data_IF_258428513063
#
_entry.id   IF_258428513063
#
_cell.length_a   1.000
_cell.length_b   1.000
_cell.length_c   1.000
_cell.angle_alpha   90.00
_cell.angle_beta   90.00
_cell.angle_gamma   90.00
#
_symmetry.space_group_name_H-M   'P 1'
#
loop_
_entity.id
_entity.type
_entity.pdbx_description
1 polymer ?
#
# COMPACT_ATOMS: atom_id res chain seq x y z
N UNK A 1 -37.82 -5.84 8.37
CA UNK A 1 -36.60 -7.05 7.88
C UNK A 1 -34.55 -6.66 7.70
N UNK A 2 -33.94 -7.67 8.29
CA UNK A 2 -33.24 -7.21 8.34
C UNK A 2 -31.89 -8.03 7.30
N UNK A 3 -31.13 -7.51 6.01
CA UNK A 3 -31.11 -8.48 5.02
C UNK A 3 -29.14 -8.29 5.12
N UNK A 4 -28.60 -10.08 5.11
CA UNK A 4 -27.13 -10.25 4.99
C UNK A 4 -26.71 -9.73 3.65
N UNK A 5 -25.56 -9.02 3.63
CA UNK A 5 -24.62 -7.93 2.47
C UNK A 5 -23.33 -8.69 2.67
N UNK A 6 -22.93 -9.38 1.69
CA UNK A 6 -22.06 -9.62 1.22
C UNK A 6 -20.56 -8.77 1.19
N UNK A 7 -19.46 -8.30 2.09
CA UNK A 7 -18.37 -7.81 1.55
C UNK A 7 -17.58 -8.35 0.90
N UNK A 8 -17.05 -7.50 -0.03
CA UNK A 8 -15.76 -7.97 -0.41
C UNK A 8 -14.10 -7.78 0.14
N UNK A 9 -13.16 -8.98 -0.34
CA UNK A 9 -11.65 -8.69 0.35
C UNK A 9 -11.15 -7.13 0.64
N UNK A 10 -11.78 -5.69 -0.04
CA UNK A 10 -11.21 -4.76 -0.32
C UNK A 10 -11.90 -4.10 0.58
N UNK A 11 -13.20 -4.39 0.35
CA UNK A 11 -13.87 -3.58 1.67
C UNK A 11 -14.01 -4.48 3.19
N UNK A 12 -13.26 -5.41 3.45
CA UNK A 12 -13.17 -6.01 4.67
C UNK A 12 -11.83 -5.12 4.73
N UNK A 13 -10.73 -5.10 4.10
CA UNK A 13 -9.48 -4.50 3.78
C UNK A 13 -9.45 -2.91 4.64
N UNK A 14 -10.52 -2.13 3.66
CA UNK A 14 -10.76 -0.92 4.30
C UNK A 14 -11.25 -0.48 5.98
N UNK A 15 -12.57 -2.09 5.59
CA UNK A 15 -12.98 -1.79 7.05
C UNK A 15 -11.97 -1.99 8.88
N UNK A 16 -11.07 -3.41 8.23
CA UNK A 16 -10.25 -3.24 9.25
C UNK A 16 -9.01 -2.19 9.90
N UNK A 17 -8.66 -1.34 8.68
CA UNK A 17 -7.77 -0.38 8.28
C UNK A 17 -8.43 0.81 8.76
N UNK A 18 -9.51 1.13 8.69
CA UNK A 18 -10.39 2.20 9.98
C UNK A 18 -10.40 2.34 11.09
N UNK A 19 -11.24 0.62 11.30
CA UNK A 19 -10.77 0.38 13.07
C UNK A 19 -10.53 0.35 13.94
N UNK A 20 -9.05 0.16 13.28
CA UNK A 20 -7.70 -0.05 13.66
C UNK A 20 -6.47 1.39 13.93
N UNK A 21 -7.08 2.90 12.98
CA UNK A 21 -6.62 3.65 12.86
C UNK A 21 -5.55 3.89 11.74
N UNK A 22 -5.19 2.49 10.86
CA UNK A 22 -4.70 2.67 10.01
C UNK A 22 -4.83 3.88 8.56
N UNK A 23 -5.50 4.48 9.24
CA UNK A 23 -6.53 5.57 8.03
C UNK A 23 -6.60 6.93 8.82
N UNK A 24 -6.40 7.27 10.45
CA UNK A 24 -6.19 7.94 10.96
C UNK A 24 -5.61 9.31 10.05
N UNK A 25 -6.67 10.71 10.43
CA UNK A 25 -8.11 10.92 10.88
C UNK A 25 -9.10 10.24 10.37
N UNK A 26 -9.44 9.46 9.60
CA UNK A 26 -10.47 8.98 9.12
C UNK A 26 -10.75 7.54 9.91
N UNK A 27 -11.80 7.75 10.46
CA UNK A 27 -12.15 6.87 11.60
C UNK A 27 -13.11 5.55 11.19
N UNK A 28 -14.34 6.04 9.71
CA UNK A 28 -15.21 5.31 9.50
C UNK A 28 -15.16 5.56 7.79
N UNK A 29 -16.14 4.81 6.87
CA UNK A 29 -15.92 5.06 5.79
C UNK A 29 -16.91 6.55 5.19
N UNK A 30 -16.39 7.56 4.32
CA UNK A 30 -16.92 8.69 4.22
C UNK A 30 -18.60 8.65 3.67
N UNK A 31 -18.88 9.86 4.11
CA UNK A 31 -20.39 10.28 3.95
C UNK A 31 -20.53 11.18 2.74
N UNK A 32 -21.48 11.24 2.01
CA UNK A 32 -21.17 12.36 0.40
C UNK A 32 -20.63 13.39 0.94
N UNK A 33 -20.87 14.13 1.82
CA UNK A 33 -20.00 15.59 2.39
C UNK A 33 -18.70 15.20 2.47
N UNK A 34 -17.84 14.63 2.88
CA UNK A 34 -16.80 14.22 2.66
C UNK A 34 -16.13 13.39 2.16
N UNK A 35 -16.88 12.99 1.15
CA UNK A 35 -16.54 12.00 -0.01
C UNK A 35 -15.75 13.41 -0.69
N UNK A 36 -16.96 14.39 -1.43
CA UNK A 36 -16.60 15.12 -1.82
C UNK A 36 -15.68 16.20 -1.22
N UNK A 37 -15.31 16.62 -0.57
CA UNK A 37 -14.43 17.14 -0.01
C UNK A 37 -13.06 16.80 0.06
N UNK A 38 -12.95 15.50 0.17
CA UNK A 38 -11.95 14.68 -0.32
C UNK A 38 -10.98 14.89 -1.48
N UNK A 39 -12.36 14.82 -2.47
CA UNK A 39 -11.92 14.57 -3.72
C UNK A 39 -11.44 15.75 -4.27
N UNK A 40 -12.25 17.00 -4.11
CA UNK A 40 -11.95 18.36 -4.30
C UNK A 40 -10.49 19.46 -3.74
N UNK A 41 -10.64 19.33 -2.26
CA UNK A 41 -9.95 19.90 -1.33
C UNK A 41 -8.21 19.04 -0.75
N UNK A 42 -8.83 17.66 -0.93
CA UNK A 42 -8.16 16.75 -0.16
C UNK A 42 -8.16 16.63 1.31
N UNK A 43 -9.11 17.19 1.97
CA UNK A 43 -8.66 17.74 3.65
C UNK A 43 -10.30 16.53 3.83
N UNK A 44 -10.14 16.04 5.00
CA UNK A 44 -11.30 16.05 6.12
C UNK A 44 -10.87 16.19 7.62
N UNK A 45 -11.90 16.75 8.48
CA UNK A 45 -11.63 17.74 9.56
C UNK A 45 -10.31 18.63 9.72
N UNK A 46 -10.31 19.51 8.42
CA UNK A 46 -9.04 20.33 8.17
C UNK A 46 -7.99 19.97 8.24
N UNK A 47 -7.44 18.39 7.81
CA UNK A 47 -6.39 17.83 8.02
C UNK A 47 -6.24 17.18 6.52
N UNK A 48 -4.78 17.24 5.84
CA UNK A 48 -4.88 16.72 4.14
C UNK A 48 -5.32 14.90 4.56
N UNK A 49 -6.14 14.61 3.77
CA UNK A 49 -6.42 13.46 3.27
C UNK A 49 -6.75 13.27 1.66
N UNK A 50 -5.72 12.35 0.85
CA UNK A 50 -5.70 12.14 -0.57
C UNK A 50 -7.02 11.53 -1.10
N UNK A 51 -7.11 10.31 -0.52
CA UNK A 51 -8.24 9.56 -1.07
C UNK A 51 -9.35 9.10 -0.21
N UNK A 52 -11.08 9.44 -1.03
CA UNK A 52 -12.45 9.07 -0.10
C UNK A 52 -11.79 7.20 0.30
N UNK A 53 -11.94 7.05 1.17
CA UNK A 53 -12.12 5.47 1.54
C UNK A 53 -13.64 5.35 2.07
N UNK A 54 -14.16 4.55 0.77
CA UNK A 54 -15.71 4.87 1.00
C UNK A 54 -16.34 3.19 0.91
N UNK A 55 -17.65 3.33 0.98
CA UNK A 55 -18.46 1.82 1.29
C UNK A 55 -19.49 1.86 -0.05
N UNK A 56 -18.69 1.34 -0.98
CA UNK A 56 -19.62 1.15 -2.11
C UNK A 56 -20.48 -0.18 -2.51
N UNK A 57 -21.43 0.00 -3.01
CA UNK A 57 -22.48 -0.87 -3.56
C UNK A 57 -22.78 -1.32 -4.94
N UNK A 58 -23.00 -2.75 -5.46
CA UNK A 58 -23.28 -2.98 -6.70
C UNK A 58 -24.98 -2.56 -7.10
N UNK A 59 -25.66 -2.23 -8.15
CA UNK A 59 -26.84 -1.91 -8.24
C UNK A 59 -27.73 -3.56 -7.64
N UNK A 60 -27.65 -4.09 -7.82
CA UNK A 60 -27.98 -5.57 -7.20
C UNK A 60 -27.88 -5.59 -5.57
N UNK A 61 -27.15 -5.21 -4.80
CA UNK A 61 -27.13 -4.86 -3.46
C UNK A 61 -27.99 -3.42 -3.52
N UNK A 62 -27.57 -2.15 -3.86
CA UNK A 62 -28.54 -1.54 -3.72
C UNK A 62 -29.84 -1.60 -3.85
N UNK A 63 -30.34 -2.86 -4.84
CA UNK A 63 -31.75 -2.83 -4.62
C UNK A 63 -32.62 -3.63 -3.50
N UNK A 64 -31.68 -4.55 -2.78
CA UNK A 64 -31.46 -5.04 -1.41
C UNK A 64 -32.07 -4.52 -0.63
N UNK A 65 -31.14 -3.16 -0.68
CA UNK A 65 -30.93 -2.28 0.86
C UNK A 65 -31.37 -1.10 0.92
N UNK A 66 -31.76 -0.09 -0.09
CA UNK A 66 -32.30 1.26 -0.30
C UNK A 66 -33.64 1.03 0.49
N UNK A 67 -34.68 0.11 0.86
CA UNK A 67 -35.52 0.61 2.01
C UNK A 67 -35.08 -0.03 2.93
N UNK A 68 -34.15 -0.25 3.86
CA UNK A 68 -34.06 -0.35 4.70
C UNK A 68 -33.04 0.11 5.97
N UNK A 69 -33.33 0.32 7.21
CA UNK A 69 -33.04 1.12 7.98
C UNK A 69 -31.29 0.10 8.53
N UNK A 70 -31.62 -1.47 8.84
CA UNK A 70 -30.55 -2.38 9.06
C UNK A 70 -30.09 -3.00 8.33
N UNK A 71 -28.89 -3.49 8.11
CA UNK A 71 -27.87 -4.39 7.26
C UNK A 71 -26.82 -4.88 7.95
N UNK A 72 -27.16 -6.59 7.96
CA UNK A 72 -25.77 -6.91 8.58
C UNK A 72 -24.80 -7.22 7.90
N UNK A 73 -23.84 -7.12 7.71
CA UNK A 73 -22.47 -7.16 7.19
C UNK A 73 -21.89 -8.65 7.27
N UNK A 74 -21.45 -9.20 6.34
CA UNK A 74 -20.69 -10.58 6.39
C UNK A 74 -19.48 -10.71 5.49
N UNK A 75 -18.35 -11.31 5.90
CA UNK A 75 -17.56 -11.87 4.81
C UNK A 75 -17.02 -12.75 5.14
N UNK A 76 -16.26 -13.69 4.17
CA UNK A 76 -16.71 -15.31 3.56
C UNK A 76 -17.39 -16.00 4.86
N UNK A 77 -18.65 -15.78 4.82
CA UNK A 77 -19.26 -16.40 5.88
C UNK A 77 -19.61 -15.74 7.23
N UNK A 78 -18.71 -15.79 7.64
CA UNK A 78 -18.67 -14.59 9.03
C UNK A 78 -19.89 -13.31 9.00
N UNK A 79 -20.07 -13.34 10.49
CA UNK A 79 -20.79 -12.48 10.81
C UNK A 79 -20.11 -11.21 11.33
N UNK A 80 -20.13 -9.86 10.63
CA UNK A 80 -19.05 -8.63 10.76
C UNK A 80 -19.54 -7.88 11.88
N UNK A 81 -20.97 -7.36 11.28
CA UNK A 81 -21.39 -6.14 12.08
C UNK A 81 -22.96 -6.02 11.74
N UNK A 82 -23.93 -5.64 12.78
CA UNK A 82 -25.02 -4.77 12.16
C UNK A 82 -24.82 -3.19 12.20
N UNK A 83 -25.07 -2.78 11.22
CA UNK A 83 -25.17 -1.11 10.71
C UNK A 83 -26.48 -0.72 10.58
N UNK A 84 -26.46 -0.02 11.09
CA UNK A 84 -27.44 1.38 10.89
C UNK A 84 -27.14 2.32 9.54
N UNK A 85 -28.02 2.08 8.50
CA UNK A 85 -27.72 3.23 7.22
C UNK A 85 -28.31 4.11 7.44
N UNK A 86 -27.69 5.39 7.43
CA UNK A 86 -27.90 6.84 7.76
C UNK A 86 -28.26 7.63 6.48
N UNK A 87 -27.52 7.27 5.13
CA UNK A 87 -28.06 7.46 3.84
C UNK A 87 -27.32 6.91 2.78
N UNK A 88 -27.96 6.72 1.73
CA UNK A 88 -27.28 6.07 0.74
C UNK A 88 -27.30 7.23 -0.53
N UNK A 89 -26.11 7.26 -1.29
CA UNK A 89 -25.67 8.70 -1.63
C UNK A 89 -25.07 8.23 -3.15
N UNK A 90 -25.22 8.93 -4.77
CA UNK A 90 -24.09 8.47 -5.95
C UNK A 90 -23.80 9.52 -6.00
N UNK A 91 -22.37 9.16 -6.57
CA UNK A 91 -21.54 9.98 -7.19
C UNK A 91 -21.36 9.53 -8.54
N UNK A 92 -21.18 11.03 -9.72
CA UNK A 92 -20.98 10.46 -10.52
C UNK A 92 -19.51 9.95 -11.19
N UNK A 93 -19.35 8.75 -11.75
CA UNK A 93 -17.99 8.34 -11.60
C UNK A 93 -16.98 9.28 -12.55
N UNK A 94 -17.50 9.95 -13.24
CA UNK A 94 -16.76 10.45 -13.87
C UNK A 94 -15.83 11.43 -13.30
N UNK A 95 -16.43 12.03 -12.40
CA UNK A 95 -15.95 13.05 -11.45
C UNK A 95 -14.85 12.46 -10.38
N UNK A 96 -15.46 11.27 -9.80
CA UNK A 96 -14.02 10.58 -9.27
C UNK A 96 -12.58 10.27 -10.04
N UNK A 97 -13.13 9.97 -11.00
CA UNK A 97 -12.34 9.57 -12.10
C UNK A 97 -10.98 10.89 -12.20
N UNK A 98 -11.82 11.81 -12.92
CA UNK A 98 -11.09 13.07 -13.12
C UNK A 98 -10.21 13.72 -12.09
N UNK A 99 -11.02 13.94 -10.57
CA UNK A 99 -10.24 14.61 -9.48
C UNK A 99 -9.33 13.45 -9.15
N UNK A 100 -9.04 12.25 -9.14
CA UNK A 100 -8.22 11.06 -8.45
C UNK A 100 -6.80 11.09 -9.70
N UNK A 101 -7.50 11.14 -11.01
CA UNK A 101 -6.08 10.83 -11.91
C UNK A 101 -5.89 11.53 -13.12
N UNK A 102 -6.83 12.81 -12.95
CA UNK A 102 -6.53 13.57 -13.78
C UNK A 102 -7.28 13.37 -15.13
N UNK A 103 -7.14 13.87 -16.59
CA UNK A 103 -7.58 13.82 -17.94
C UNK A 103 -8.05 12.44 -18.47
N UNK A 104 -6.86 11.86 -18.07
CA UNK A 104 -7.06 10.30 -18.75
C UNK A 104 -7.57 9.57 -17.81
N UNK A 105 -8.28 9.61 -16.70
CA UNK A 105 -9.10 8.73 -15.77
C UNK A 105 -9.47 7.25 -16.60
N UNK A 106 -10.37 7.33 -17.74
CA UNK A 106 -10.82 6.53 -18.37
C UNK A 106 -10.06 5.30 -18.97
N UNK A 107 -8.87 5.64 -18.82
CA UNK A 107 -8.28 4.14 -19.03
C UNK A 107 -7.04 3.82 -17.93
N UNK A 108 -7.94 4.41 -17.35
CA UNK A 108 -7.00 4.19 -15.54
C UNK A 108 -7.87 3.04 -15.18
N UNK A 109 -7.09 1.64 -14.77
CA UNK A 109 -7.68 0.18 -14.41
C UNK A 109 -8.49 0.46 -13.00
N UNK A 110 -7.78 1.17 -12.04
CA UNK A 110 -9.03 1.34 -10.74
C UNK A 110 -10.19 2.34 -11.32
N UNK A 111 -10.15 3.03 -12.06
CA UNK A 111 -11.23 4.00 -12.01
C UNK A 111 -12.68 2.85 -13.14
N UNK A 112 -11.98 2.03 -13.96
CA UNK A 112 -12.77 0.93 -15.00
C UNK A 112 -13.09 -0.34 -13.40
N UNK A 113 -13.01 -0.24 -12.42
CA UNK A 113 -13.17 -1.13 -11.43
C UNK A 113 -13.90 -0.32 -10.66
N UNK A 114 -13.80 0.99 -10.27
CA UNK A 114 -14.40 1.75 -9.55
C UNK A 114 -16.13 1.85 -10.18
N UNK A 115 -16.18 2.19 -11.63
CA UNK A 115 -17.17 2.15 -12.23
C UNK A 115 -18.50 1.27 -12.50
N UNK A 116 -17.28 -0.32 -12.41
CA UNK A 116 -17.82 -1.64 -12.77
C UNK A 116 -18.42 -1.95 -11.43
N UNK A 117 -18.32 -1.57 -10.00
CA UNK A 117 -18.37 -2.19 -8.63
C UNK A 117 -19.08 -0.87 -8.07
N UNK A 118 -19.28 -0.04 -8.08
CA UNK A 118 -20.12 1.13 -7.13
C UNK A 118 -21.03 1.90 -8.05
N UNK A 119 -22.55 1.24 -7.39
CA UNK A 119 -23.06 2.34 -8.19
C UNK A 119 -23.80 2.92 -7.15
N UNK A 120 -23.98 2.74 -5.95
CA UNK A 120 -24.27 3.69 -5.05
C UNK A 120 -23.82 3.47 -3.99
N UNK A 121 -23.19 4.22 -2.62
CA UNK A 121 -22.45 4.12 -1.40
C UNK A 121 -23.12 4.62 -0.32
N UNK A 122 -22.87 3.90 0.87
CA UNK A 122 -23.39 3.91 2.02
C UNK A 122 -23.31 4.83 3.53
N UNK A 123 -23.33 5.72 3.86
CA UNK A 123 -23.02 6.25 5.18
C UNK A 123 -23.96 5.14 6.09
N UNK A 124 -22.96 5.19 7.34
CA UNK A 124 -23.48 4.53 8.47
C UNK A 124 -23.15 4.49 9.60
N UNK A 125 -23.68 3.70 10.46
CA UNK A 125 -22.74 3.31 12.12
C UNK A 125 -22.89 2.25 11.89
N UNK A 126 -22.25 1.60 12.64
CA UNK A 126 -22.35 0.75 13.60
C UNK A 126 -23.19 0.42 15.02
N UNK A 127 -24.02 -0.85 14.41
CA UNK A 127 -24.55 -0.62 15.87
C UNK A 127 -24.17 -1.94 16.89
N UNK A 128 -24.00 -2.47 16.18
CA UNK A 128 -23.15 -3.68 16.69
C UNK A 128 -21.57 -4.06 16.29
N UNK A 129 -20.66 -4.50 16.46
CA UNK A 129 -19.00 -4.96 16.24
C UNK A 129 -19.02 -6.50 16.30
N UNK A 130 -18.53 -7.37 15.53
CA UNK A 130 -18.50 -8.69 16.42
C UNK A 130 -16.65 -8.42 16.12
N UNK A 131 -15.98 -8.50 17.48
CA UNK A 131 -14.49 -7.88 17.31
C UNK A 131 -13.60 -9.34 17.06
N UNK A 132 -14.50 -10.45 17.89
CA UNK A 132 -13.86 -11.83 17.33
C UNK A 132 -13.49 -12.03 15.66
N UNK A 133 -14.23 -11.87 14.44
CA UNK A 133 -14.38 -11.72 13.50
C UNK A 133 -13.39 -10.74 12.33
N UNK A 134 -13.41 -9.71 12.99
CA UNK A 134 -12.73 -8.46 12.41
C UNK A 134 -10.90 -9.19 12.48
N UNK A 135 -10.71 -9.85 11.99
CA UNK A 135 -8.87 -10.12 12.13
C UNK A 135 -8.76 -11.07 10.80
N UNK A 136 -7.57 -10.80 10.33
CA UNK A 136 -6.72 -11.47 9.52
C UNK A 136 -5.20 -11.73 9.82
N UNK A 137 -4.76 -12.92 9.86
CA UNK A 137 -3.65 -13.81 10.56
C UNK A 137 -2.12 -12.30 9.82
N UNK A 138 -2.41 -11.74 9.07
CA UNK A 138 -1.33 -11.07 8.78
C UNK A 138 -1.15 -9.27 8.92
N UNK A 139 -2.44 -9.24 9.62
CA UNK A 139 -3.13 -7.75 9.86
C UNK A 139 -2.37 -7.62 11.25
N UNK A 140 -1.55 -6.43 10.97
CA UNK A 140 -0.85 -5.84 12.71
C UNK A 140 -1.59 -4.36 12.95
N UNK A 141 -1.81 -4.05 13.64
CA UNK A 141 -2.42 -2.81 14.23
C UNK A 141 -1.23 -1.70 14.34
N UNK A 142 -1.70 -0.46 14.04
CA UNK A 142 -0.40 0.80 14.05
C UNK A 142 -0.27 0.93 15.74
N UNK A 143 -1.15 0.29 16.72
CA UNK A 143 -1.21 0.53 18.05
C UNK A 143 -0.24 -0.57 18.57
N UNK A 144 -0.75 -1.84 18.15
CA UNK A 144 0.14 -3.44 18.11
C UNK A 144 1.70 -2.96 18.04
N UNK A 145 1.59 -2.57 17.09
CA UNK A 145 3.22 -2.03 15.72
C UNK A 145 4.16 -0.79 17.10
N UNK A 146 3.35 0.07 17.25
CA UNK A 146 4.24 1.48 18.45
C UNK A 146 4.67 0.47 19.39
N UNK A 147 3.37 -0.18 20.23
CA UNK A 147 3.67 -1.37 21.29
C UNK A 147 5.12 -1.73 21.60
N UNK A 148 4.79 -2.72 20.63
CA UNK A 148 5.97 -3.60 19.89
C UNK A 148 7.71 -2.43 19.59
N UNK A 149 7.87 -1.54 18.72
CA UNK A 149 9.14 -0.94 18.86
C UNK A 149 9.43 -0.30 19.87
N UNK A 150 8.33 0.33 20.72
CA UNK A 150 8.72 0.83 22.16
C UNK A 150 9.46 0.28 22.64
N UNK A 151 9.15 -1.08 23.16
CA UNK A 151 9.50 -2.00 23.79
C UNK A 151 11.32 -2.58 23.28
N UNK A 152 11.87 -2.47 21.65
CA UNK A 152 12.50 -2.72 21.41
C UNK A 152 13.51 -1.74 21.26
N UNK A 153 13.27 -0.43 20.52
CA UNK A 153 14.20 0.68 20.54
C UNK A 153 13.84 2.08 21.79
N UNK A 154 12.87 1.89 22.45
CA UNK A 154 12.20 3.00 23.30
C UNK A 154 11.62 4.09 22.60
N UNK A 155 11.47 5.43 22.79
CA UNK A 155 10.96 6.26 22.63
C UNK A 155 11.54 7.51 21.87
N UNK A 156 11.23 8.38 20.80
CA UNK A 156 12.06 9.32 20.22
C UNK A 156 12.88 8.81 19.71
N UNK A 157 12.56 7.91 18.45
CA UNK A 157 13.52 7.48 17.40
C UNK A 157 13.32 7.20 16.43
N UNK A 158 14.66 7.92 15.14
CA UNK A 158 14.08 7.92 14.18
C UNK A 158 13.59 6.86 13.49
N UNK A 159 12.32 5.99 12.63
CA UNK A 159 12.04 5.40 12.50
C UNK A 159 11.48 5.42 10.87
N UNK A 160 12.64 5.59 9.61
CA UNK A 160 12.45 5.15 8.18
C UNK A 160 11.06 4.62 8.01
N UNK A 161 10.56 4.00 6.53
CA UNK A 161 9.84 2.94 6.44
C UNK A 161 10.05 3.09 4.39
N UNK A 162 10.04 1.75 4.90
CA UNK A 162 9.74 1.66 3.04
C UNK A 162 8.40 0.68 2.37
N UNK A 163 7.74 1.06 1.58
CA UNK A 163 6.32 0.61 0.79
C UNK A 163 7.00 -0.46 -0.27
N UNK A 164 6.69 -1.61 -0.46
CA UNK A 164 6.86 -2.66 -1.59
C UNK A 164 5.78 -3.21 -2.15
N UNK A 165 5.32 -4.11 -3.43
CA UNK A 165 4.43 -4.71 -3.50
C UNK A 165 5.31 -6.03 -4.21
N UNK A 166 6.33 -6.59 -3.79
CA UNK A 166 7.20 -7.53 -4.74
C UNK A 166 7.99 -7.78 -3.37
N UNK A 167 8.73 -9.49 -4.01
CA UNK A 167 9.88 -9.87 -2.91
C UNK A 167 11.14 -8.87 -3.17
N UNK A 168 11.78 -8.82 -2.00
CA UNK A 168 13.21 -7.94 -1.76
C UNK A 168 14.49 -8.16 -3.01
N UNK A 169 14.54 -6.79 -3.47
CA UNK A 169 15.61 -7.71 -4.34
C UNK A 169 17.02 -6.77 -3.91
N UNK A 170 18.26 -6.71 -4.91
CA UNK A 170 19.20 -6.13 -4.33
C UNK A 170 18.87 -3.99 -4.62
N UNK A 171 18.28 -3.51 -5.38
CA UNK A 171 18.18 -2.10 -4.83
C UNK A 171 17.57 -2.05 -3.67
N UNK A 172 16.04 -2.78 -3.71
CA UNK A 172 15.57 -2.37 -1.91
C UNK A 172 16.65 -2.74 -0.81
N UNK A 173 17.41 -3.74 -1.00
CA UNK A 173 18.53 -3.75 -0.19
C UNK A 173 19.48 -2.46 0.20
N UNK A 174 19.63 -2.10 -1.22
CA UNK A 174 20.39 -0.86 -1.54
C UNK A 174 19.45 0.83 -0.54
N UNK A 175 18.32 0.61 -0.64
CA UNK A 175 17.77 1.90 -0.08
C UNK A 175 17.36 0.91 1.31
N UNK A 176 17.20 -0.09 1.87
CA UNK A 176 17.18 -0.33 3.45
C UNK A 176 18.33 0.01 4.20
N UNK A 177 19.81 -0.16 3.61
CA UNK A 177 20.75 -0.27 4.31
C UNK A 177 21.01 1.59 4.18
N UNK A 178 21.10 2.39 3.09
CA UNK A 178 20.66 3.60 3.23
C UNK A 178 19.84 3.92 4.23
N UNK A 179 18.50 3.68 4.56
CA UNK A 179 18.19 4.34 5.65
C UNK A 179 18.18 3.75 7.11
N UNK A 180 18.62 2.31 7.23
CA UNK A 180 19.26 1.86 8.52
C UNK A 180 20.55 2.84 8.85
N UNK A 181 21.62 2.85 7.93
CA UNK A 181 22.67 4.01 7.99
C UNK A 181 22.56 5.10 8.75
N UNK A 182 21.07 5.67 8.04
CA UNK A 182 20.83 7.20 8.24
C UNK A 182 20.01 8.13 9.49
N UNK A 183 19.05 6.27 9.83
CA UNK A 183 18.01 7.00 10.53
C UNK A 183 18.30 5.82 11.85
N UNK A 184 18.96 4.48 11.57
CA UNK A 184 19.44 3.41 13.00
C UNK A 184 17.90 2.48 12.69
N UNK A 185 16.86 2.67 12.00
CA UNK A 185 15.35 2.15 12.62
C UNK A 185 14.78 1.75 11.12
N UNK A 186 14.40 1.12 10.61
CA UNK A 186 13.65 0.61 9.26
C UNK A 186 12.60 -0.38 9.66
N UNK A 187 11.06 0.36 9.40
CA UNK A 187 10.21 -0.34 8.81
C UNK A 187 10.08 -0.93 7.38
N UNK A 188 9.85 -2.30 7.41
CA UNK A 188 9.67 -2.87 5.71
C UNK A 188 8.42 -3.07 6.51
N UNK A 189 6.92 -2.26 5.33
CA UNK A 189 5.68 -2.64 5.30
C UNK A 189 5.25 -2.63 3.48
N UNK A 190 5.30 -4.41 3.13
CA UNK A 190 4.87 -4.58 2.09
C UNK A 190 3.32 -4.29 1.80
N UNK A 191 2.59 -3.99 0.84
CA UNK A 191 1.27 -4.10 0.67
C UNK A 191 0.99 -5.58 0.29
N UNK A 192 0.11 -6.42 0.96
CA UNK A 192 -0.58 -7.85 0.97
C UNK A 192 -1.56 -7.53 0.78
N UNK A 193 -2.88 -8.66 0.37
CA UNK A 193 -4.35 -8.49 0.65
C UNK A 193 -5.06 -8.73 -0.91
N UNK A 194 -3.80 -8.62 -2.19
CA UNK A 194 -4.63 -8.71 -3.45
C UNK A 194 -3.92 -9.60 -4.16
N UNK A 195 -4.69 -10.09 -4.78
CA UNK A 195 -4.13 -11.58 -5.97
C UNK A 195 -4.30 -11.32 -7.01
N UNK A 196 -3.00 -11.20 -7.72
CA UNK A 196 -3.34 -10.39 -9.30
C UNK A 196 -2.45 -11.52 -10.25
N UNK A 197 -2.64 -11.81 -10.79
CA UNK A 197 -2.12 -12.73 -11.60
C UNK A 197 -0.73 -12.46 -12.43
N UNK A 198 0.21 -12.97 -12.05
CA UNK A 198 1.79 -12.92 -12.71
C UNK A 198 2.36 -11.88 -11.48
N UNK A 199 1.90 -11.04 -10.19
CA UNK A 199 2.41 -11.02 -9.02
C UNK A 199 2.72 -12.44 -7.75
N UNK A 200 3.38 -11.76 -6.90
CA UNK A 200 3.84 -12.39 -5.66
C UNK A 200 2.92 -12.87 -5.00
N UNK A 201 2.21 -13.89 -4.29
CA UNK A 201 1.62 -14.53 -3.52
C UNK A 201 1.56 -13.53 -1.99
N UNK A 202 1.03 -13.55 -1.29
CA UNK A 202 0.99 -12.89 -0.23
C UNK A 202 1.57 -13.33 1.03
N UNK A 203 2.06 -14.59 1.01
CA UNK A 203 2.67 -15.70 1.64
C UNK A 203 3.88 -15.86 1.08
N UNK A 204 4.44 -15.89 0.01
CA UNK A 204 6.09 -15.42 -0.40
C UNK A 204 6.25 -13.91 -0.57
N UNK A 205 5.97 -12.93 -0.53
CA UNK A 205 6.00 -11.40 0.16
C UNK A 205 6.81 -12.00 1.51
N UNK A 206 5.28 -11.94 2.55
CA UNK A 206 5.87 -11.90 4.05
C UNK A 206 7.65 -13.12 4.31
N UNK A 207 6.96 -13.90 3.49
CA UNK A 207 8.67 -15.18 3.55
C UNK A 207 9.48 -14.58 3.43
N UNK A 208 10.08 -14.13 2.22
CA UNK A 208 10.88 -13.19 1.64
C UNK A 208 11.83 -12.19 2.54
N UNK A 209 11.13 -11.52 2.59
CA UNK A 209 11.01 -10.21 3.64
C UNK A 209 11.59 -10.59 4.88
N UNK A 210 10.72 -11.60 5.74
CA UNK A 210 10.72 -12.43 6.62
C UNK A 210 12.48 -12.84 7.01
N UNK A 211 13.54 -13.35 5.56
CA UNK A 211 14.16 -14.11 5.45
C UNK A 211 15.16 -13.10 5.57
N UNK A 212 15.12 -12.12 4.83
CA UNK A 212 15.75 -10.56 4.43
C UNK A 212 15.97 -9.71 6.07
N UNK A 213 15.03 -9.50 6.55
CA UNK A 213 15.66 -8.69 7.80
C UNK A 213 16.36 -9.84 8.99
N UNK A 214 16.26 -10.74 8.63
CA UNK A 214 17.21 -11.33 9.38
C UNK A 214 18.65 -11.09 9.13
N UNK A 215 18.54 -11.09 7.98
CA UNK A 215 20.52 -10.65 7.14
C UNK A 215 20.74 -8.99 7.57
N UNK A 216 20.14 -8.13 8.38
CA UNK A 216 20.44 -7.29 9.04
C UNK A 216 20.88 -6.97 10.73
N UNK A 217 21.08 -6.10 11.17
CA UNK A 217 21.59 -6.30 12.58
C UNK A 217 20.68 -5.93 13.63
N UNK A 218 20.34 -6.74 14.53
CA UNK A 218 19.56 -6.96 15.46
C UNK A 218 19.13 -5.48 15.68
N UNK A 219 17.73 -5.50 16.06
CA UNK A 219 16.95 -4.14 15.78
C UNK A 219 16.61 -3.18 15.23
N UNK A 220 17.42 -3.27 14.04
CA UNK A 220 17.58 -2.11 13.01
C UNK A 220 16.32 -1.99 11.73
N UNK A 221 15.95 -3.27 11.49
CA UNK A 221 14.96 -3.35 10.76
C UNK A 221 13.50 -4.41 11.55
N UNK A 222 12.30 -3.72 10.97
CA UNK A 222 11.29 -4.31 11.70
C UNK A 222 10.22 -4.61 10.22
N UNK A 223 9.39 -5.62 10.52
CA UNK A 223 8.24 -5.93 9.77
C UNK A 223 6.79 -6.11 10.42
N UNK A 224 5.83 -4.95 9.26
CA UNK A 224 4.40 -5.09 9.67
C UNK A 224 3.96 -4.80 8.17
N UNK A 225 3.30 -5.79 7.54
CA UNK A 225 2.84 -6.03 6.25
C UNK A 225 1.20 -4.60 6.79
N UNK A 226 0.93 -3.97 4.97
CA UNK A 226 0.03 -3.18 5.02
C UNK A 226 -0.76 -4.11 4.37
N UNK A 227 -1.97 -4.32 5.12
CA UNK A 227 -3.21 -5.34 4.90
C UNK A 227 -4.12 -4.31 3.81
N UNK A 228 -3.62 -4.03 2.58
CA UNK A 228 -4.84 -3.81 2.05
C UNK A 228 -4.64 -3.85 0.12
N UNK A 229 -5.21 -2.89 -0.49
CA UNK A 229 -5.05 -3.10 -2.09
C UNK A 229 -4.68 -2.19 -2.93
N UNK A 230 -3.60 -1.81 -3.79
CA UNK A 230 -3.48 -0.88 -5.01
C UNK A 230 -4.72 0.03 -5.27
N UNK A 231 -4.93 1.22 -5.37
CA UNK A 231 -5.73 1.82 -6.09
C UNK A 231 -5.04 2.69 -7.61
N UNK A 232 -3.65 2.14 -7.20
CA UNK A 232 -2.49 2.71 -8.59
C UNK A 232 -2.56 4.04 -8.84
N UNK A 233 -3.28 4.93 -8.01
CA UNK A 233 -3.42 6.10 -7.43
C UNK A 233 -2.36 7.17 -7.58
N UNK A 234 -0.87 6.26 -8.20
CA UNK A 234 0.02 7.59 -8.10
C UNK A 234 0.76 8.91 -7.00
N UNK A 235 0.72 9.54 -7.18
CA UNK A 235 1.00 10.45 -6.13
C UNK A 235 -0.08 10.96 -5.04
N UNK A 236 -1.48 10.51 -5.05
CA UNK A 236 -2.26 10.78 -4.12
C UNK A 236 -2.19 9.28 -3.04
N UNK A 237 -2.16 8.59 -4.08
CA UNK A 237 -1.98 6.96 -3.22
C UNK A 237 -0.71 7.09 -2.63
N UNK A 238 0.56 7.55 -3.21
CA UNK A 238 1.98 7.49 -2.13
C UNK A 238 1.45 8.61 -1.61
N UNK A 239 1.24 9.70 -1.15
CA UNK A 239 0.27 10.41 0.34
C UNK A 239 -0.40 9.70 0.78
N UNK A 240 -1.11 9.15 0.81
CA UNK A 240 -2.30 7.85 1.57
C UNK A 240 -1.06 7.12 1.85
N UNK A 241 -0.08 6.32 1.64
CA UNK A 241 1.08 5.58 1.90
C UNK A 241 1.95 6.01 3.22
N UNK A 242 2.13 7.23 2.77
CA UNK A 242 2.96 8.87 3.94
C UNK A 242 2.12 8.66 5.15
N UNK A 243 0.63 8.84 4.89
CA UNK A 243 -0.46 9.13 6.13
C UNK A 243 -0.31 7.82 6.90
N UNK A 244 0.08 6.49 6.40
CA UNK A 244 -0.19 5.37 7.15
C UNK A 244 1.11 4.77 7.69
N UNK A 245 1.76 5.37 7.35
CA UNK A 245 3.82 4.90 7.80
C UNK A 245 2.96 5.64 8.91
N UNK A 246 3.07 7.10 8.79
CA UNK A 246 2.82 8.34 9.86
C UNK A 246 2.40 7.31 11.47
N UNK A 247 0.84 6.92 10.66
CA UNK A 247 0.22 6.41 11.83
C UNK A 247 0.61 5.18 12.67
N UNK A 248 1.56 4.15 12.17
CA UNK A 248 2.40 3.75 12.49
C UNK A 248 3.57 3.91 13.77
N UNK A 249 3.72 5.11 13.44
CA UNK A 249 5.16 5.84 14.42
C UNK A 249 6.15 5.74 13.35
N UNK A 250 5.57 6.22 12.07
CA UNK A 250 7.24 6.54 11.48
C UNK A 250 7.67 7.88 11.08
N UNK A 251 9.03 8.22 11.54
CA UNK A 251 8.94 9.76 10.70
C UNK A 251 9.70 9.97 9.64
N UNK A 252 9.92 8.72 8.89
CA UNK A 252 10.62 9.26 7.61
C UNK A 252 9.66 7.92 6.29
N UNK A 253 9.03 8.36 5.34
CA UNK A 253 9.12 7.62 4.35
C UNK A 253 9.68 7.43 2.65
N UNK A 254 10.03 6.73 2.65
CA UNK A 254 11.24 6.51 1.36
C UNK A 254 9.86 6.27 0.14
N UNK A 255 9.95 7.22 -0.93
CA UNK A 255 8.77 7.42 -1.97
C UNK A 255 9.74 6.87 -3.59
N UNK A 256 9.80 5.63 -3.70
CA UNK A 256 10.44 5.21 -4.60
C UNK A 256 9.68 6.13 -6.48
N UNK A 257 10.79 6.01 -6.95
CA UNK A 257 10.58 5.96 -8.70
C UNK A 257 9.12 5.55 -9.14
N UNK A 258 8.18 5.67 -9.62
CA UNK A 258 6.41 5.57 -9.98
C UNK A 258 6.02 4.79 -9.10
N UNK A 259 5.95 5.11 -7.82
CA UNK A 259 5.48 4.78 -6.37
C UNK A 259 3.98 4.92 -6.75
N UNK A 260 3.15 3.74 -6.83
CA UNK A 260 1.67 3.27 -6.53
C UNK A 260 1.30 3.74 -7.94
N UNK A 261 2.13 3.96 -9.15
CA UNK A 261 1.71 3.95 -10.37
C UNK A 261 1.30 3.14 -10.98
N UNK A 262 0.79 3.21 -12.45
CA UNK A 262 0.33 2.12 -13.09
C UNK A 262 1.21 1.90 -14.23
N UNK A 263 1.78 1.23 -14.88
CA UNK A 263 2.75 1.38 -16.29
C UNK A 263 3.20 2.89 -16.58
N UNK A 264 3.04 3.54 -17.82
CA UNK A 264 3.54 4.84 -17.81
C UNK A 264 2.15 5.89 -17.21
N UNK A 265 1.55 5.89 -16.93
CA UNK A 265 -0.34 6.74 -16.20
C UNK A 265 0.51 7.69 -16.14
N UNK A 266 1.58 7.64 -15.25
CA UNK A 266 2.07 8.98 -14.28
C UNK A 266 3.69 9.29 -14.47
N UNK A 267 3.97 10.28 -14.69
CA UNK A 267 5.92 10.64 -15.25
C UNK A 267 6.30 10.44 -13.62
N UNK A 268 7.38 9.59 -14.18
CA UNK A 268 8.37 9.15 -13.16
C UNK A 268 8.52 9.33 -11.58
N UNK A 269 8.41 10.56 -11.33
CA UNK A 269 8.96 11.59 -9.90
C UNK A 269 7.59 12.07 -9.74
N UNK A 270 6.59 11.56 -10.03
CA UNK A 270 5.48 12.53 -9.62
C UNK A 270 4.79 12.46 -8.38
N UNK A 271 4.91 11.15 -8.26
CA UNK A 271 4.55 10.79 -6.31
C UNK A 271 5.56 11.36 -5.43
N UNK A 272 6.82 11.25 -6.15
CA UNK A 272 8.34 12.05 -5.21
C UNK A 272 8.03 13.66 -4.73
N UNK A 273 7.55 13.96 -6.08
CA UNK A 273 7.21 15.62 -5.68
C UNK A 273 6.02 15.98 -5.02
N UNK A 274 4.83 15.26 -5.61
CA UNK A 274 3.81 15.49 -4.88
C UNK A 274 3.71 15.58 -3.57
N UNK A 275 4.53 14.14 -2.79
CA UNK A 275 4.90 13.91 -1.44
C UNK A 275 5.50 14.78 -1.08
N UNK A 276 6.84 15.44 -1.56
CA UNK A 276 7.69 16.51 -1.07
C UNK A 276 7.04 17.95 -0.75
N UNK A 277 6.07 18.36 -1.90
CA UNK A 277 5.19 19.51 -1.84
C UNK A 277 3.89 19.55 -0.53
N UNK A 278 3.80 18.38 -0.40
CA UNK A 278 2.45 18.16 0.90
C UNK A 278 3.49 17.54 2.06
N UNK A 279 4.50 17.53 2.27
CA UNK A 279 5.50 17.14 3.31
C UNK A 279 5.03 17.38 4.70
N UNK A 280 4.64 18.91 4.82
CA UNK A 280 4.09 19.93 6.18
C UNK A 280 2.72 19.38 6.04
N UNK A 281 2.03 19.28 5.07
CA UNK A 281 0.75 18.56 5.87
C UNK A 281 0.34 16.79 6.07
N UNK A 282 1.21 16.28 5.32
CA UNK A 282 1.59 14.69 5.27
C UNK A 282 1.82 14.79 7.06
N UNK A 283 2.57 14.98 7.64
CA UNK A 283 3.44 15.64 8.82
C UNK A 283 4.48 14.29 8.81
N UNK A 284 4.79 13.49 7.64
CA UNK A 284 6.31 13.09 7.98
C UNK A 284 6.97 13.25 6.84
N UNK A 285 8.55 12.54 7.02
CA UNK A 285 9.86 13.97 6.24
C UNK A 285 9.38 12.79 5.20
N UNK A 286 9.55 13.30 3.37
CA UNK A 286 9.87 12.34 2.99
C UNK A 286 11.27 12.38 2.38
N UNK A 287 11.63 11.15 2.09
CA UNK A 287 12.76 10.44 1.41
C UNK A 287 12.46 10.31 0.03
N UNK A 288 13.56 11.18 -0.84
CA UNK A 288 13.18 10.98 -2.13
C UNK A 288 14.43 10.96 -3.12
N UNK A 289 14.64 9.93 -3.75
CA UNK A 289 16.21 9.48 -4.15
C UNK A 289 15.90 8.66 -5.65
N UNK A 290 16.56 9.40 -6.30
CA UNK A 290 17.12 8.24 -7.61
C UNK A 290 17.40 7.02 -7.62
N UNK A 291 16.19 6.56 -8.44
CA UNK A 291 15.97 4.46 -8.68
C UNK A 291 17.96 3.95 -8.72
N UNK A 292 17.95 3.26 -7.97
CA UNK A 292 19.23 2.47 -7.99
C UNK A 292 19.49 1.76 -9.24
N UNK A 293 20.82 1.22 -9.54
CA UNK A 293 21.01 0.39 -10.68
C UNK A 293 22.19 -0.48 -10.55
N UNK A 294 22.65 -1.54 -10.84
CA UNK A 294 23.86 -2.18 -10.57
C UNK A 294 24.56 -1.51 -11.85
N UNK A 295 25.79 -1.44 -11.28
CA UNK A 295 26.85 -0.76 -12.05
C UNK A 295 27.94 -2.32 -12.41
N UNK A 296 27.94 -2.73 -13.34
CA UNK A 296 29.14 -3.81 -13.84
C UNK A 296 30.55 -3.41 -13.08
N UNK A 297 31.07 -2.13 -13.61
CA UNK A 297 32.23 -1.70 -13.21
C UNK A 297 32.30 -2.27 -12.56
N UNK A 298 31.95 -1.57 -10.95
CA UNK A 298 32.32 -1.46 -9.47
C UNK A 298 31.12 -2.84 -8.71
N UNK A 299 30.64 -3.64 -9.78
CA UNK A 299 29.99 -4.45 -9.29
C UNK A 299 28.99 -4.40 -8.10
N UNK A 300 28.22 -3.13 -8.07
CA UNK A 300 27.92 -2.76 -6.92
C UNK A 300 26.63 -2.03 -6.69
N UNK A 301 25.42 -1.63 -6.41
CA UNK A 301 24.19 -0.96 -6.68
C UNK A 301 24.35 -0.21 -6.04
N UNK A 302 24.13 1.12 -7.36
CA UNK A 302 24.81 2.54 -7.08
C UNK A 302 23.07 3.63 -7.22
N UNK A 303 22.82 4.21 -7.02
CA UNK A 303 22.20 5.97 -7.29
C UNK A 303 22.66 6.69 -7.84
N UNK A 304 23.78 7.03 -7.99
CA UNK A 304 24.37 8.07 -8.50
C UNK A 304 25.86 7.83 -9.45
N UNK A 305 25.83 8.27 -10.69
CA UNK A 305 26.58 8.52 -11.74
C UNK A 305 28.05 7.87 -10.98
N UNK A 306 28.51 7.09 -11.33
CA UNK A 306 30.12 6.53 -10.75
C UNK A 306 31.48 6.92 -11.65
N UNK A 307 31.92 7.84 -11.68
CA UNK A 307 33.28 8.39 -12.19
C UNK A 307 34.49 7.92 -12.53
N UNK A 308 34.50 6.61 -11.53
CA UNK A 308 35.35 5.59 -12.21
C UNK A 308 35.74 5.31 -13.39
N UNK A 309 37.06 5.41 -14.40
CA UNK A 309 36.86 4.75 -15.21
C UNK A 309 36.34 3.49 -16.24
N UNK A 310 36.19 2.74 -15.40
CA UNK A 310 36.21 0.79 -15.32
C UNK A 310 34.17 1.23 -15.29
N UNK A 311 34.05 2.50 -14.54
CA UNK A 311 32.24 2.57 -14.57
C UNK A 311 32.08 3.10 -15.52
N UNK A 312 32.54 4.60 -16.47
CA UNK A 312 31.81 4.97 -17.68
C UNK A 312 31.57 3.90 -18.62
N UNK A 313 32.19 3.21 -18.96
CA UNK A 313 32.44 2.37 -19.95
C UNK A 313 31.48 1.03 -19.64
N UNK A 314 31.35 1.13 -18.19
CA UNK A 314 30.53 -0.09 -17.84
C UNK A 314 28.77 -0.03 -17.76
N UNK A 315 28.23 -1.42 -18.34
CA UNK A 315 26.95 -1.83 -18.61
C UNK A 315 25.76 -1.15 -16.98
N UNK A 316 25.05 -0.89 -17.06
CA UNK A 316 23.84 -0.27 -16.40
C UNK A 316 22.48 -1.06 -16.10
N UNK A 317 22.28 -1.89 -15.39
CA UNK A 317 21.41 -2.43 -15.37
C UNK A 317 20.36 -2.44 -14.03
N UNK A 318 19.10 -2.11 -14.40
CA UNK A 318 17.85 -1.96 -13.76
C UNK A 318 17.28 -3.44 -13.16
N UNK A 319 17.38 -3.03 -11.82
CA UNK A 319 17.05 -4.23 -10.92
C UNK A 319 15.52 -3.97 -10.34
N UNK A 320 14.50 -4.83 -11.08
CA UNK A 320 13.53 -4.49 -10.97
C UNK A 320 12.54 -6.01 -10.86
N UNK A 321 11.80 -5.77 -10.04
CA UNK A 321 10.50 -6.95 -9.55
C UNK A 321 10.51 -7.89 -11.11
N UNK A 322 9.85 -7.38 -12.37
CA UNK A 322 9.36 -7.84 -13.54
C UNK A 322 10.67 -8.77 -14.22
N UNK A 323 11.94 -8.08 -14.12
CA UNK A 323 13.03 -9.18 -14.31
C UNK A 323 12.97 -10.21 -13.38
N UNK A 324 12.99 -10.19 -12.42
CA UNK A 324 13.08 -11.38 -11.36
C UNK A 324 12.24 -12.22 -11.82
N UNK A 325 10.70 -11.68 -11.74
CA UNK A 325 9.69 -12.65 -12.32
C UNK A 325 9.92 -13.66 -13.67
N UNK A 326 10.54 -13.02 -14.69
CA UNK A 326 10.97 -13.66 -15.62
C UNK A 326 12.09 -14.75 -15.78
N UNK A 327 12.55 -14.60 -14.54
CA UNK A 327 14.01 -15.53 -14.00
C UNK A 327 12.75 -17.06 -13.52
N UNK A 328 12.17 -16.48 -12.85
CA UNK A 328 11.45 -17.23 -11.78
C UNK A 328 10.46 -18.36 -12.70
N UNK A 329 9.16 -17.82 -14.07
CA UNK A 329 8.83 -17.90 -14.94
C UNK A 329 9.59 -19.04 -15.73
N UNK A 330 11.07 -18.65 -16.31
CA UNK A 330 11.78 -19.48 -17.02
C UNK A 330 12.51 -20.54 -16.15
N UNK A 331 12.33 -20.82 -15.18
CA UNK A 331 12.84 -21.95 -13.85
C UNK A 331 14.41 -21.34 -14.04
N UNK A 332 15.07 -20.08 -14.24
CA UNK A 332 16.54 -20.06 -14.45
C UNK A 332 16.93 -19.58 -12.86
N UNK A 333 18.50 -19.57 -12.16
CA UNK A 333 19.09 -19.24 -11.11
C UNK A 333 18.66 -17.67 -11.56
N UNK A 334 18.28 -16.57 -10.33
CA UNK A 334 18.50 -15.54 -10.04
C UNK A 334 19.84 -14.92 -9.92
N UNK A 335 20.24 -14.47 -10.43
CA UNK A 335 22.00 -13.92 -10.32
C UNK A 335 22.03 -13.13 -9.23
N UNK A 336 23.00 -13.42 -8.38
CA UNK A 336 23.25 -12.37 -6.82
C UNK A 336 23.20 -11.19 -7.14
N UNK A 337 23.41 -10.59 -8.26
CA UNK A 337 23.50 -9.01 -8.80
C UNK A 337 22.23 -8.40 -8.59
N UNK A 338 20.66 -9.26 -8.92
CA UNK A 338 19.62 -8.92 -8.49
C UNK A 338 19.28 -9.55 -7.04
N UNK A 339 19.44 -10.52 -6.49
CA UNK A 339 18.73 -11.17 -5.26
C UNK A 339 19.83 -10.98 -4.41
N UNK A 340 19.49 -11.44 -3.33
CA UNK A 340 20.04 -12.11 -2.31
C UNK A 340 20.08 -13.24 -2.08
N UNK A 341 20.78 -14.42 -2.07
CA UNK A 341 21.08 -16.15 -2.30
C UNK A 341 19.98 -16.88 -1.34
N UNK A 342 19.79 -15.93 0.34
CA UNK A 342 19.11 -16.60 1.32
C UNK A 342 17.38 -16.91 0.40
N UNK A 343 17.25 -15.23 0.24
CA UNK A 343 15.98 -15.09 -0.29
C UNK A 343 15.57 -15.44 -2.12
N UNK A 344 16.64 -15.96 -3.28
CA UNK A 344 16.07 -16.78 -3.91
C UNK A 344 16.20 -17.88 -3.78
N UNK A 345 16.74 -18.47 -2.86
CA UNK A 345 16.25 -20.09 -3.50
C UNK A 345 14.83 -20.45 -2.43
N UNK A 346 14.06 -19.58 -1.97
CA UNK A 346 13.01 -20.27 -1.75
C UNK A 346 11.91 -19.71 -2.87
N UNK A 347 12.57 -18.97 -3.90
CA UNK A 347 10.87 -18.68 -5.14
C UNK A 347 11.36 -19.91 -5.77
N UNK A 348 10.06 -20.14 -6.37
CA UNK A 348 9.73 -21.04 -7.67
C UNK A 348 8.47 -20.81 -8.83
N UNK A 349 8.43 -21.25 -9.35
CA UNK A 349 7.06 -21.33 -9.87
C UNK A 349 6.01 -20.96 -9.41
N UNK A 350 5.91 -21.40 -8.08
CA UNK A 350 4.67 -21.51 -7.76
C UNK A 350 4.34 -20.41 -6.45
N UNK A 351 5.62 -19.29 -6.51
CA UNK A 351 6.28 -18.22 -5.30
C UNK A 351 5.00 -17.09 -6.70
N UNK A 352 4.60 -17.15 -7.80
CA UNK A 352 4.04 -16.18 -8.69
C UNK A 352 2.51 -16.85 -8.93
N UNK A 353 1.46 -15.99 -8.95
CA UNK A 353 -0.05 -16.09 -8.57
C UNK A 353 -0.47 -16.66 -10.40
N UNK A 354 -0.71 -17.67 -10.93
CA UNK A 354 -1.17 -18.46 -12.40
C UNK A 354 -2.48 -17.73 -12.42
N UNK A 355 -3.36 -18.05 -11.62
CA UNK A 355 -4.42 -17.66 -11.95
C UNK A 355 -5.23 -15.96 -11.33
#
# INVERSE_FOLDING_TARGET
MIVNLQINKNQFSDLLNLLNGVFFPLKHFVNKVNFINILYNRKINKRFFPIPIFFGVTKKNYNKICNLNYVKLFYKKKYLALIKIKSIYMIKPSIFGRQLFGKNYKNHPYYKKFKKENFAFIDFKYEKLIKKNLKDKNFVSPEAFKKKIKKKIGLNRFLASFHTRNVPHKAHQWAHNYMINKYNHLLIQPLIGQYKKNEYSDETIIKTNKILIKTYKKNSAFFAPYFSYPRYGGPVEAALHAIVRKNYGCSHFWVGRDHAGYKNFYSKYSSQNFCLKNQKKLGIIIIAQKEPYFCSGCNKIVNKKCLKEICIKSVKHAVSGTRIRNYIKKSKPIPESLMDKKVSKILNKKSILTN
#
